data_IF_528373805716
#
_entry.id   IF_528373805716
#
_cell.length_a   1.000
_cell.length_b   1.000
_cell.length_c   1.000
_cell.angle_alpha   90.00
_cell.angle_beta   90.00
_cell.angle_gamma   90.00
#
_symmetry.space_group_name_H-M   'P 1'
#
loop_
_entity.id
_entity.type
_entity.pdbx_description
1 polymer ?
#
# COMPACT_ATOMS: atom_id res chain seq x y z
N UNK A 1 -12.31 15.64 -3.85
CA UNK A 1 -11.91 15.36 -5.56
C UNK A 1 -10.41 15.44 -4.94
N UNK A 2 -9.39 15.86 -4.62
CA UNK A 2 -8.20 16.19 -4.24
C UNK A 2 -7.29 14.95 -3.77
N UNK A 3 -8.05 14.80 -2.80
CA UNK A 3 -7.84 14.07 -1.38
C UNK A 3 -7.66 12.13 -2.52
N UNK A 4 -8.55 12.26 -2.55
CA UNK A 4 -9.36 10.90 -3.66
C UNK A 4 -8.33 10.93 -4.46
N UNK A 5 -7.83 11.37 -5.34
CA UNK A 5 -6.77 11.59 -6.72
C UNK A 5 -5.75 11.18 -6.40
N UNK A 6 -5.08 11.32 -5.35
CA UNK A 6 -3.86 11.37 -4.33
C UNK A 6 -4.26 9.76 -4.02
N UNK A 7 -5.12 9.25 -2.97
CA UNK A 7 -5.67 8.08 -2.78
C UNK A 7 -5.14 6.98 -3.74
N UNK A 8 -6.20 7.65 -5.04
CA UNK A 8 -5.54 6.40 -6.07
C UNK A 8 -4.44 6.28 -6.53
N UNK A 9 -3.75 7.20 -6.73
CA UNK A 9 -2.40 7.42 -7.07
C UNK A 9 -1.59 6.13 -6.37
N UNK A 10 -1.59 6.05 -5.29
CA UNK A 10 -0.62 5.22 -4.21
C UNK A 10 -1.54 3.39 -4.74
N UNK A 11 -2.32 3.31 -5.03
CA UNK A 11 -2.91 1.86 -4.89
C UNK A 11 -2.87 1.60 -6.17
N UNK A 12 -2.88 2.27 -7.44
CA UNK A 12 -3.01 2.22 -8.55
C UNK A 12 -1.55 1.83 -8.78
N UNK A 13 -0.41 1.66 -8.33
CA UNK A 13 1.03 1.44 -8.32
C UNK A 13 1.46 0.23 -7.98
N UNK A 14 0.49 -0.22 -7.25
CA UNK A 14 0.34 -1.60 -6.27
C UNK A 14 0.53 -2.80 -7.14
N UNK A 15 -0.31 -2.79 -8.32
CA UNK A 15 -0.09 -4.06 -9.62
C UNK A 15 0.99 -4.19 -10.27
N UNK A 16 1.56 -3.13 -10.61
CA UNK A 16 2.27 -2.62 -11.08
C UNK A 16 3.63 -3.21 -10.29
N UNK A 17 3.86 -2.77 -8.93
CA UNK A 17 5.33 -3.16 -8.33
C UNK A 17 4.94 -4.82 -8.21
N UNK A 18 3.60 -5.06 -8.20
CA UNK A 18 3.36 -7.03 -7.95
C UNK A 18 3.97 -7.32 -9.11
N UNK A 19 4.00 -7.35 -10.47
CA UNK A 19 3.96 -7.49 -11.36
C UNK A 19 5.80 -7.21 -11.53
N UNK A 20 6.05 -6.16 -11.67
CA UNK A 20 7.88 -6.06 -11.36
C UNK A 20 8.34 -6.87 -10.19
N UNK A 21 7.86 -6.85 -9.53
CA UNK A 21 8.25 -8.00 -7.90
C UNK A 21 8.69 -9.61 -8.43
N UNK A 22 7.54 -9.49 -9.02
CA UNK A 22 7.10 -11.19 -9.59
C UNK A 22 8.08 -11.40 -11.28
N UNK A 23 8.50 -10.43 -11.70
CA UNK A 23 9.29 -11.13 -12.88
C UNK A 23 11.12 -10.78 -12.28
N UNK A 24 11.13 -9.73 -11.25
CA UNK A 24 12.54 -10.02 -10.90
C UNK A 24 12.96 -11.05 -10.12
N UNK A 25 11.87 -11.28 -8.81
CA UNK A 25 12.41 -11.90 -7.88
C UNK A 25 11.58 -12.84 -7.84
N UNK A 26 10.43 -13.24 -8.18
CA UNK A 26 9.40 -14.57 -8.48
C UNK A 26 9.60 -15.31 -9.36
N UNK A 27 9.29 -16.33 -9.43
CA UNK A 27 8.77 -17.66 -10.76
C UNK A 27 8.47 -17.32 -11.55
N UNK A 28 7.67 -16.33 -11.83
CA UNK A 28 7.35 -15.97 -13.08
C UNK A 28 7.42 -16.68 -14.26
N UNK A 29 8.70 -16.10 -14.12
CA UNK A 29 9.43 -16.60 -16.01
C UNK A 29 9.58 -17.97 -15.98
N UNK A 30 9.80 -19.09 -14.96
CA UNK A 30 9.84 -20.31 -14.54
C UNK A 30 9.04 -20.91 -14.89
N UNK A 31 7.56 -20.23 -13.98
CA UNK A 31 6.49 -20.24 -14.58
C UNK A 31 5.93 -20.49 -15.97
N UNK A 32 6.30 -19.29 -16.68
CA UNK A 32 5.77 -19.22 -17.80
C UNK A 32 6.83 -20.29 -18.93
N UNK A 33 7.78 -21.08 -18.49
CA UNK A 33 8.78 -22.14 -18.96
C UNK A 33 7.50 -23.19 -18.78
N UNK A 34 7.21 -23.46 -17.75
CA UNK A 34 6.34 -24.82 -17.15
C UNK A 34 5.11 -24.97 -17.92
N UNK A 35 5.23 -26.27 -19.35
CA UNK A 35 3.93 -26.57 -19.62
C UNK A 35 2.49 -26.27 -19.04
N UNK A 36 2.66 -26.83 -17.53
CA UNK A 36 1.55 -26.91 -16.58
C UNK A 36 0.75 -25.83 -16.47
N UNK A 37 1.89 -24.78 -16.33
CA UNK A 37 1.48 -22.98 -15.39
C UNK A 37 0.92 -22.46 -15.99
N UNK A 38 1.56 -22.62 -17.57
CA UNK A 38 2.37 -21.67 -18.44
C UNK A 38 0.76 -20.87 -19.14
N UNK A 39 -0.01 -21.45 -19.00
CA UNK A 39 -1.63 -21.12 -19.90
C UNK A 39 -1.96 -19.97 -18.85
N UNK A 40 -2.36 -20.38 -17.77
CA UNK A 40 -2.84 -19.71 -16.63
C UNK A 40 -1.86 -17.96 -16.67
N UNK A 41 -0.68 -17.97 -16.86
CA UNK A 41 0.20 -16.53 -16.72
C UNK A 41 0.05 -16.39 -17.99
N UNK A 42 0.07 -16.44 -19.44
CA UNK A 42 -0.12 -16.35 -20.22
C UNK A 42 -1.25 -15.62 -20.44
N UNK A 43 -2.87 -16.20 -20.19
CA UNK A 43 -3.59 -15.68 -20.17
C UNK A 43 -3.80 -14.70 -19.39
N UNK A 44 -3.24 -14.16 -18.30
CA UNK A 44 -3.46 -12.97 -17.22
C UNK A 44 -2.83 -12.37 -17.64
N UNK A 45 -1.47 -12.64 -18.96
CA UNK A 45 -0.46 -11.43 -19.02
C UNK A 45 -1.29 -11.13 -20.70
N UNK A 46 -1.93 -11.72 -21.01
CA UNK A 46 -2.59 -11.19 -22.32
C UNK A 46 -4.01 -10.47 -22.41
N UNK A 47 -4.03 -10.20 -20.88
CA UNK A 47 -5.25 -9.37 -21.20
C UNK A 47 -4.50 -7.94 -21.07
N UNK A 48 -3.01 -7.60 -20.88
CA UNK A 48 -2.48 -6.64 -20.94
C UNK A 48 -2.81 -5.73 -22.17
N UNK A 49 -3.08 -4.94 -22.52
CA UNK A 49 -2.51 -3.97 -24.16
C UNK A 49 -1.42 -4.00 -24.39
N UNK A 50 -0.38 -4.10 -23.06
CA UNK A 50 1.20 -4.51 -23.87
C UNK A 50 1.68 -5.72 -24.09
N UNK A 51 0.52 -6.86 -24.06
CA UNK A 51 1.11 -8.51 -24.64
C UNK A 51 0.17 -7.96 -25.63
N UNK A 52 -0.52 -7.69 -26.48
CA UNK A 52 -1.49 -7.54 -27.42
C UNK A 52 -0.65 -6.95 -28.80
N UNK A 53 0.83 -5.71 -28.06
CA UNK A 53 1.70 -5.22 -29.23
C UNK A 53 2.44 -6.38 -29.26
N UNK A 54 3.14 -7.07 -28.20
CA UNK A 54 4.56 -7.94 -28.34
C UNK A 54 3.77 -8.76 -29.00
N UNK A 55 2.49 -9.40 -29.19
CA UNK A 55 2.09 -10.44 -30.26
C UNK A 55 2.64 -10.25 -31.36
N UNK A 56 2.08 -9.24 -31.97
CA UNK A 56 2.21 -8.65 -33.02
C UNK A 56 3.58 -8.59 -33.51
N UNK A 57 4.82 -8.60 -32.76
CA UNK A 57 6.32 -8.58 -33.23
C UNK A 57 6.24 -9.80 -33.20
N UNK A 58 6.07 -11.10 -32.05
CA UNK A 58 6.55 -12.38 -32.24
C UNK A 58 5.70 -12.90 -33.48
N UNK A 59 4.23 -12.90 -33.88
CA UNK A 59 3.93 -13.42 -35.09
C UNK A 59 4.27 -13.20 -36.32
N UNK A 60 5.07 -11.54 -36.31
CA UNK A 60 5.90 -11.25 -37.41
C UNK A 60 6.72 -11.91 -37.56
N UNK A 61 7.65 -12.38 -36.10
CA UNK A 61 8.71 -12.80 -36.24
C UNK A 61 8.90 -14.40 -36.34
N UNK A 62 7.91 -15.17 -36.29
CA UNK A 62 7.55 -16.61 -36.70
C UNK A 62 6.93 -16.47 -37.85
N UNK A 63 6.54 -15.53 -38.20
CA UNK A 63 6.24 -15.39 -40.48
C UNK A 63 6.57 -14.84 -41.35
N UNK A 64 8.22 -14.54 -41.12
CA UNK A 64 8.99 -13.51 -41.49
C UNK A 64 9.22 -13.24 -42.88
N UNK A 65 7.78 -14.15 -43.73
CA UNK A 65 8.12 -13.65 -45.19
C UNK A 65 6.00 -13.53 -45.39
N UNK A 66 5.15 -13.88 -44.44
CA UNK A 66 3.84 -14.34 -45.23
C UNK A 66 3.26 -13.23 -44.06
N UNK A 67 3.09 -12.16 -44.71
CA UNK A 67 2.06 -10.62 -44.44
C UNK A 67 0.85 -11.24 -44.44
N UNK A 68 0.09 -12.10 -45.37
CA UNK A 68 -1.32 -13.02 -45.49
C UNK A 68 -1.66 -13.62 -44.14
N UNK A 69 -0.42 -14.38 -43.64
CA UNK A 69 -0.81 -14.71 -42.94
C UNK A 69 -1.47 -14.35 -41.17
N UNK A 70 -0.67 -13.12 -41.04
CA UNK A 70 -0.77 -12.18 -39.71
C UNK A 70 -1.22 -11.02 -39.73
N UNK A 71 -1.76 -10.23 -40.99
CA UNK A 71 -2.91 -9.11 -41.18
C UNK A 71 -4.06 -9.14 -40.26
N UNK A 72 -4.95 -10.05 -39.94
CA UNK A 72 -6.23 -10.09 -39.28
C UNK A 72 -5.55 -9.83 -37.46
N UNK A 73 -4.29 -10.58 -37.76
CA UNK A 73 -4.04 -10.53 -35.86
C UNK A 73 -3.49 -9.25 -35.47
N UNK A 74 -3.02 -9.15 -36.78
CA UNK A 74 -2.45 -7.42 -36.12
C UNK A 74 -3.40 -6.67 -36.66
N UNK A 75 -4.29 -6.59 -36.86
CA UNK A 75 -5.37 -5.60 -37.28
C UNK A 75 -6.27 -5.71 -36.01
N UNK A 76 -6.69 -6.82 -35.60
CA UNK A 76 -7.48 -7.18 -34.12
C UNK A 76 -6.22 -6.76 -32.83
N UNK A 77 -5.23 -6.72 -33.09
CA UNK A 77 -4.10 -6.54 -32.13
C UNK A 77 -4.20 -4.74 -31.83
N UNK A 78 -3.70 -4.55 -33.01
CA UNK A 78 -3.61 -2.76 -33.03
C UNK A 78 -4.70 -2.39 -32.52
N UNK A 79 -6.27 -3.03 -33.28
CA UNK A 79 -7.60 -2.15 -32.94
C UNK A 79 -7.97 -2.24 -31.40
N UNK A 80 -7.47 -3.18 -31.29
CA UNK A 80 -7.59 -3.68 -29.57
C UNK A 80 -6.99 -2.69 -28.86
N UNK A 81 -5.58 -2.15 -29.40
CA UNK A 81 -4.54 -1.53 -27.67
C UNK A 81 -5.29 -0.15 -28.74
N UNK A 82 -5.80 0.78 -29.72
CA UNK A 82 -6.16 1.80 -30.15
C UNK A 82 -7.63 2.26 -29.53
N UNK A 83 -8.45 0.86 -29.45
CA UNK A 83 -9.74 0.70 -28.78
C UNK A 83 -9.79 1.09 -27.16
N UNK A 84 -8.40 0.44 -26.63
CA UNK A 84 -8.51 0.26 -25.45
C UNK A 84 -7.82 1.83 -24.86
N UNK A 85 -6.99 2.29 -25.52
CA UNK A 85 -6.44 3.70 -25.48
C UNK A 85 -7.67 4.77 -25.46
N UNK A 86 -8.50 4.78 -26.68
CA UNK A 86 -10.06 5.28 -26.42
C UNK A 86 -10.75 5.77 -25.31
N UNK A 87 -11.09 4.37 -24.80
CA UNK A 87 -11.87 3.92 -24.21
C UNK A 87 -11.25 4.41 -22.87
N UNK A 88 -10.18 4.22 -22.18
CA UNK A 88 -9.34 4.67 -21.17
C UNK A 88 -9.50 6.10 -21.21
N UNK A 89 -9.18 6.70 -22.22
CA UNK A 89 -9.23 8.07 -22.10
C UNK A 89 -10.94 8.67 -21.88
N UNK A 90 -11.84 8.25 -22.40
CA UNK A 90 -13.22 7.81 -22.46
C UNK A 90 -13.94 8.24 -21.20
N UNK A 91 -13.22 7.04 -20.27
CA UNK A 91 -13.10 6.78 -18.59
C UNK A 91 -12.77 7.88 -18.07
N UNK A 92 -11.45 7.91 -18.69
CA UNK A 92 -10.64 9.18 -17.47
C UNK A 92 -11.12 10.38 -17.19
N UNK A 93 -11.92 10.60 -18.63
CA UNK A 93 -12.99 11.97 -18.94
C UNK A 93 -14.24 11.41 -17.82
N UNK A 94 -14.96 10.44 -18.50
CA UNK A 94 -15.93 10.56 -17.40
C UNK A 94 -16.22 11.10 -15.63
N UNK A 95 -14.81 10.26 -15.20
CA UNK A 95 -14.55 9.89 -13.60
C UNK A 95 -13.90 11.06 -13.26
N UNK A 96 -13.00 12.26 -14.18
CA UNK A 96 -12.97 13.66 -13.64
C UNK A 96 -13.56 14.57 -13.50
N UNK A 97 -14.93 14.06 -13.88
CA UNK A 97 -16.01 15.26 -13.94
C UNK A 97 -16.96 14.92 -12.77
N UNK A 98 -17.46 14.08 -12.07
CA UNK A 98 -17.45 13.58 -10.77
C UNK A 98 -16.59 13.88 -9.94
N UNK A 99 -15.17 13.48 -10.04
CA UNK A 99 -14.06 13.73 -8.82
C UNK A 99 -13.64 15.45 -8.74
N UNK A 100 -14.25 16.44 -9.54
CA UNK A 100 -13.95 17.19 -9.67
C UNK A 100 -15.25 18.67 -9.65
N UNK A 101 -16.37 17.91 -8.98
CA UNK A 101 -17.74 18.27 -8.38
C UNK A 101 -16.99 19.51 -7.33
N UNK A 102 -17.27 20.85 -7.64
CA UNK A 102 -17.21 22.08 -6.68
C UNK A 102 -18.19 22.03 -6.39
N UNK A 103 -18.98 20.78 -5.76
CA UNK A 103 -20.42 21.12 -5.42
C UNK A 103 -20.68 21.75 -3.50
N UNK A 104 -20.69 22.79 -3.28
CA UNK A 104 -20.74 23.65 -1.67
C UNK A 104 -20.85 22.52 -1.18
N UNK A 105 -19.77 22.03 -0.15
CA UNK A 105 -20.28 21.39 1.02
C UNK A 105 -21.74 22.06 1.73
N UNK A 106 -22.49 20.82 1.67
CA UNK A 106 -23.54 21.18 2.69
C UNK A 106 -23.36 21.16 4.27
N UNK A 107 -23.12 21.83 4.62
CA UNK A 107 -23.05 22.77 5.56
C UNK A 107 -24.73 21.74 6.92
N UNK A 108 -24.71 20.70 6.64
CA UNK A 108 -25.51 20.11 7.45
C UNK A 108 -24.87 20.23 8.72
N UNK A 109 -25.54 19.80 9.76
CA UNK A 109 -25.45 19.87 11.38
C UNK A 109 -25.19 18.66 11.01
N UNK A 110 -23.36 18.30 11.43
CA UNK A 110 -23.16 16.39 11.44
C UNK A 110 -23.53 16.26 13.22
N UNK A 111 -24.39 15.54 13.10
CA UNK A 111 -24.53 14.89 14.20
C UNK A 111 -23.51 13.79 14.94
N UNK A 112 -22.98 14.06 15.78
CA UNK A 112 -21.54 13.02 16.16
C UNK A 112 -22.18 11.82 16.83
N UNK A 113 -21.98 10.65 15.19
CA UNK A 113 -22.44 9.57 16.16
C UNK A 113 -21.48 8.72 16.74
N UNK A 114 -21.93 7.91 18.02
CA UNK A 114 -20.92 7.48 19.11
C UNK A 114 -19.63 7.02 18.78
N UNK A 115 -18.76 7.02 18.96
CA UNK A 115 -17.41 6.49 18.78
C UNK A 115 -17.79 4.84 18.67
N UNK A 116 -17.24 4.56 17.55
CA UNK A 116 -16.37 3.36 17.27
C UNK A 116 -15.96 2.68 18.14
N UNK A 117 -15.86 1.26 18.09
CA UNK A 117 -15.10 -0.02 18.61
C UNK A 117 -13.82 0.69 18.68
N UNK A 118 -13.21 0.62 17.49
CA UNK A 118 -11.66 1.16 17.49
C UNK A 118 -11.28 2.56 18.65
N UNK A 119 -12.14 3.38 18.24
CA UNK A 119 -11.49 4.58 18.78
C UNK A 119 -11.56 4.39 20.48
N UNK A 120 -12.81 3.74 20.92
CA UNK A 120 -12.86 2.91 22.38
C UNK A 120 -11.80 2.12 22.52
N UNK A 121 -11.32 1.44 21.74
CA UNK A 121 -10.16 1.10 22.10
C UNK A 121 -8.95 1.73 22.41
N UNK A 122 -8.71 2.64 21.27
CA UNK A 122 -7.63 3.44 21.06
C UNK A 122 -7.67 4.70 22.64
N UNK A 123 -8.81 5.06 23.24
CA UNK A 123 -9.04 5.45 24.20
C UNK A 123 -8.62 4.69 25.29
N UNK A 124 -8.78 3.55 25.36
CA UNK A 124 -8.22 2.72 26.58
C UNK A 124 -6.91 2.93 27.16
N UNK A 125 -6.33 2.57 25.50
CA UNK A 125 -4.95 2.31 25.51
C UNK A 125 -4.15 3.65 25.96
N UNK A 126 -4.66 4.64 25.65
CA UNK A 126 -4.38 6.26 25.88
C UNK A 126 -4.73 6.39 27.71
N UNK A 127 -5.20 5.36 28.27
CA UNK A 127 -5.59 5.48 29.96
C UNK A 127 -6.41 5.96 30.09
N UNK A 128 -7.76 6.20 28.76
CA UNK A 128 -9.23 6.21 29.34
C UNK A 128 -9.24 8.26 29.91
N UNK A 129 -8.38 8.87 30.15
CA UNK A 129 -8.40 10.13 30.48
C UNK A 129 -8.66 11.60 29.10
N UNK A 130 -7.69 12.59 29.93
CA UNK A 130 -7.20 13.71 28.84
C UNK A 130 -6.11 13.08 27.51
N UNK A 131 -5.53 12.38 27.95
CA UNK A 131 -4.71 11.95 27.08
C UNK A 131 -5.33 11.05 25.97
N UNK A 132 -6.18 10.10 26.47
CA UNK A 132 -6.98 8.96 25.90
C UNK A 132 -7.45 9.92 24.48
N UNK A 133 -8.93 11.03 25.29
CA UNK A 133 -9.35 11.42 23.90
C UNK A 133 -8.17 12.15 22.67
N UNK A 134 -7.19 13.03 23.34
CA UNK A 134 -6.18 13.33 22.32
C UNK A 134 -5.76 12.35 21.34
N UNK A 135 -5.62 11.63 22.38
CA UNK A 135 -5.21 10.52 21.20
C UNK A 135 -6.00 9.85 19.85
N UNK A 136 -7.45 9.99 20.55
CA UNK A 136 -8.54 9.72 19.59
C UNK A 136 -8.70 10.94 18.66
N UNK A 137 -8.77 12.07 18.89
CA UNK A 137 -8.54 13.38 17.88
C UNK A 137 -7.54 13.10 16.81
N UNK A 138 -6.20 12.70 17.68
CA UNK A 138 -5.23 12.56 16.61
C UNK A 138 -5.27 11.54 15.56
N UNK A 139 -6.45 10.70 15.78
CA UNK A 139 -6.38 9.30 15.09
C UNK A 139 -7.63 9.92 14.04
N UNK A 140 -8.48 10.82 14.58
CA UNK A 140 -9.29 11.25 13.34
C UNK A 140 -9.03 11.95 12.76
N UNK A 141 -8.43 12.88 13.20
CA UNK A 141 -7.77 14.30 12.23
C UNK A 141 -6.99 13.13 11.16
N UNK A 142 -6.02 12.45 11.86
CA UNK A 142 -5.17 11.26 10.30
C UNK A 142 -6.56 10.82 9.47
N UNK A 143 -6.82 10.01 10.05
CA UNK A 143 -8.22 9.02 8.94
C UNK A 143 -8.99 9.88 8.44
N UNK A 144 -9.32 11.01 8.75
CA UNK A 144 -10.46 12.32 7.66
C UNK A 144 -9.94 12.33 6.38
N UNK A 145 -8.27 12.07 6.38
CA UNK A 145 -7.79 12.36 4.80
C UNK A 145 -7.45 10.84 4.23
N UNK A 146 -8.55 10.65 3.53
CA UNK A 146 -8.04 9.20 2.34
C UNK A 146 -6.76 8.74 1.95
N UNK A 147 -5.98 10.04 2.04
CA UNK A 147 -4.52 10.46 1.43
C UNK A 147 -3.75 9.51 2.84
N UNK A 148 -3.85 9.94 3.63
CA UNK A 148 -3.45 9.12 4.78
C UNK A 148 -3.57 7.80 4.83
N UNK A 149 -4.61 7.19 4.81
CA UNK A 149 -5.16 5.55 4.35
C UNK A 149 -4.88 4.72 3.51
N UNK A 150 -4.83 5.68 2.13
CA UNK A 150 -3.81 4.97 0.88
C UNK A 150 -2.84 4.87 1.23
N UNK A 151 -1.81 5.19 1.93
CA UNK A 151 -0.50 5.34 2.27
C UNK A 151 -0.77 4.32 3.50
N UNK A 152 -1.10 3.99 4.10
CA UNK A 152 -1.41 2.73 5.22
C UNK A 152 -1.11 1.67 4.15
N UNK A 153 -2.33 1.44 3.26
CA UNK A 153 -2.86 0.06 2.64
C UNK A 153 -1.58 -0.04 1.42
N UNK A 154 -1.03 1.31 1.06
CA UNK A 154 0.29 1.15 -0.10
C UNK A 154 1.10 0.81 1.00
N UNK A 155 1.95 0.79 1.80
CA UNK A 155 3.09 0.67 2.62
C UNK A 155 2.66 -0.68 2.89
N UNK A 156 1.84 -1.14 3.72
CA UNK A 156 1.43 -2.27 4.19
C UNK A 156 1.35 -3.43 2.95
N UNK A 157 0.76 -3.23 1.63
CA UNK A 157 0.99 -3.85 0.20
C UNK A 157 2.88 -4.54 -0.01
N UNK A 158 2.92 -3.04 -0.22
CA UNK A 158 4.31 -3.11 -0.84
C UNK A 158 5.32 -4.14 0.34
N UNK A 159 5.25 -4.22 1.49
CA UNK A 159 5.74 -4.94 2.80
C UNK A 159 5.30 -6.43 1.93
N UNK A 160 3.85 -6.64 1.80
CA UNK A 160 3.51 -8.41 2.16
C UNK A 160 3.88 -8.84 0.23
N UNK A 161 4.32 -7.45 -0.72
CA UNK A 161 4.98 -8.04 -2.03
C UNK A 161 5.70 -8.36 -1.97
N UNK A 162 7.06 -7.25 -1.15
CA UNK A 162 8.50 -7.48 -0.69
C UNK A 162 8.65 -9.27 -0.09
N UNK A 163 7.66 -9.27 0.95
CA UNK A 163 7.92 -10.15 1.58
C UNK A 163 7.27 -11.49 0.83
N UNK A 164 6.80 -11.57 -0.37
CA UNK A 164 6.18 -12.32 -0.61
C UNK A 164 7.41 -12.97 -1.66
N UNK A 165 7.97 -11.78 -2.17
CA UNK A 165 8.47 -12.10 -3.81
C UNK A 165 10.49 -11.93 -3.70
N UNK A 166 10.75 -11.62 -2.59
CA UNK A 166 11.69 -11.46 -2.17
C UNK A 166 12.43 -11.92 -0.86
N UNK A 167 11.59 -12.46 0.38
CA UNK A 167 11.99 -13.46 1.34
C UNK A 167 12.11 -14.67 1.21
N UNK A 168 13.38 -15.41 0.74
CA UNK A 168 13.23 -16.86 0.52
C UNK A 168 13.68 -17.76 1.45
N UNK A 169 14.38 -17.28 2.29
CA UNK A 169 14.59 -17.66 3.74
C UNK A 169 14.25 -17.42 5.45
N UNK A 170 14.07 -18.39 6.06
CA UNK A 170 13.86 -17.67 7.69
C UNK A 170 14.76 -16.71 8.03
N UNK A 171 16.23 -17.20 7.80
CA UNK A 171 17.02 -15.85 8.50
C UNK A 171 16.71 -14.51 7.87
N UNK A 172 16.96 -14.48 6.86
CA UNK A 172 16.35 -13.17 6.02
C UNK A 172 15.16 -12.36 6.71
N UNK A 173 13.91 -13.33 6.81
CA UNK A 173 12.96 -12.38 7.53
C UNK A 173 12.77 -11.75 8.24
N UNK A 174 13.92 -11.96 9.37
CA UNK A 174 14.06 -10.62 10.45
C UNK A 174 14.95 -9.36 10.22
N UNK A 175 15.55 -9.52 8.79
CA UNK A 175 16.27 -8.84 8.67
C UNK A 175 15.76 -7.97 7.92
N UNK A 176 14.69 -8.32 6.92
CA UNK A 176 14.35 -7.97 5.72
C UNK A 176 13.08 -7.10 6.75
N UNK A 177 11.94 -7.60 7.66
CA UNK A 177 11.15 -7.01 8.69
C UNK A 177 11.33 -5.95 9.66
N UNK A 178 13.11 -6.13 9.97
CA UNK A 178 13.81 -4.79 10.14
C UNK A 178 13.97 -3.29 9.49
N UNK A 179 14.10 -3.59 8.25
CA UNK A 179 13.66 -2.31 6.96
C UNK A 179 12.89 -2.08 6.76
N UNK A 180 11.86 -3.08 6.63
CA UNK A 180 10.02 -2.94 6.77
C UNK A 180 9.71 -2.01 7.35
N UNK A 181 10.06 -2.16 8.96
CA UNK A 181 9.59 -1.64 10.14
C UNK A 181 10.32 -0.21 10.31
N UNK A 182 11.57 -0.28 9.80
CA UNK A 182 11.87 1.28 9.64
C UNK A 182 11.20 1.84 8.43
N UNK A 183 10.98 1.65 7.26
CA UNK A 183 10.56 2.52 6.61
C UNK A 183 8.90 2.87 6.50
N UNK A 184 8.11 1.57 7.10
CA UNK A 184 6.88 2.23 7.53
C UNK A 184 6.94 3.37 8.27
N UNK A 185 8.17 3.18 9.86
CA UNK A 185 8.36 4.29 10.87
C UNK A 185 8.20 5.54 10.26
N UNK A 186 9.41 5.41 8.95
CA UNK A 186 9.51 6.79 8.53
C UNK A 186 8.41 7.78 7.60
N UNK A 187 7.36 6.63 6.94
CA UNK A 187 6.90 7.31 5.81
C UNK A 187 5.49 7.20 6.67
N UNK A 188 5.27 6.76 8.05
CA UNK A 188 3.80 6.89 8.64
C UNK A 188 3.69 7.78 9.52
N UNK A 189 5.18 7.94 10.25
CA UNK A 189 5.45 9.17 11.03
C UNK A 189 5.92 10.12 10.74
N UNK A 190 6.65 10.23 9.59
CA UNK A 190 7.17 11.45 8.51
C UNK A 190 6.05 12.84 8.53
N UNK A 191 4.19 12.44 8.74
CA UNK A 191 3.64 13.19 8.84
C UNK A 191 3.70 15.16 9.70
N UNK A 192 4.49 14.73 10.30
CA UNK A 192 4.97 15.50 11.72
C UNK A 192 5.93 16.46 11.26
N UNK A 193 6.76 15.55 10.34
CA UNK A 193 7.90 16.66 9.39
C UNK A 193 7.75 17.25 8.00
N UNK A 194 7.08 16.88 7.65
CA UNK A 194 6.48 17.07 6.02
C UNK A 194 5.05 18.10 6.29
N UNK A 195 4.24 18.19 6.64
CA UNK A 195 3.09 19.15 6.90
C UNK A 195 3.31 20.66 7.86
N UNK A 196 4.69 20.59 8.07
CA UNK A 196 5.32 21.73 9.49
C UNK A 196 4.67 23.08 9.32
N UNK A 197 3.67 23.51 8.12
CA UNK A 197 3.28 24.95 8.78
C UNK A 197 1.76 24.91 9.61
N UNK A 198 0.98 23.91 8.80
CA UNK A 198 -0.18 23.48 9.68
C UNK A 198 -0.14 23.29 11.13
N UNK A 199 1.02 21.98 11.10
CA UNK A 199 1.38 21.16 12.48
C UNK A 199 1.94 22.21 13.29
N UNK A 200 2.65 23.78 12.89
CA UNK A 200 3.28 24.53 13.95
C UNK A 200 1.75 25.43 14.65
N UNK A 201 1.20 25.24 13.67
CA UNK A 201 -0.13 26.25 14.45
C UNK A 201 -0.52 25.11 15.50
N UNK A 202 -1.01 23.99 15.02
CA UNK A 202 -1.71 22.96 16.14
C UNK A 202 -1.37 23.19 17.72
N UNK A 203 0.56 22.94 17.29
CA UNK A 203 1.60 22.55 18.26
C UNK A 203 1.76 24.67 18.95
N UNK A 204 1.40 25.46 18.47
CA UNK A 204 1.60 26.21 19.25
C UNK A 204 0.56 26.91 20.35
N UNK A 205 -0.56 26.51 19.69
CA UNK A 205 -2.58 26.28 20.47
C UNK A 205 -2.26 25.53 20.74
N UNK A 206 -1.57 24.44 21.18
CA UNK A 206 -2.36 22.81 21.66
C UNK A 206 -2.65 22.86 23.17
N UNK A 207 -3.48 23.03 24.06
CA UNK A 207 -4.24 23.36 25.25
C UNK A 207 -3.49 22.36 26.20
N UNK A 208 -3.28 21.37 25.85
CA UNK A 208 -2.58 20.55 26.97
C UNK A 208 -0.98 20.59 27.02
N UNK A 209 -0.06 21.03 26.64
CA UNK A 209 1.71 21.42 25.90
C UNK A 209 1.87 20.92 24.75
N UNK A 210 2.86 20.98 24.16
CA UNK A 210 3.27 20.24 23.14
C UNK A 210 4.49 18.83 23.46
N UNK A 211 4.64 18.90 24.56
CA UNK A 211 5.11 17.14 25.60
C UNK A 211 3.91 16.19 24.99
N UNK A 212 2.97 16.42 25.53
CA UNK A 212 1.85 15.75 25.54
C UNK A 212 1.03 15.38 23.90
N UNK A 213 1.42 16.45 23.49
CA UNK A 213 1.17 15.54 21.70
C UNK A 213 2.08 15.13 21.11
N UNK A 214 3.62 15.26 21.25
CA UNK A 214 4.26 14.49 20.71
C UNK A 214 4.30 13.20 21.17
N UNK A 215 3.78 12.75 22.81
CA UNK A 215 3.37 11.18 23.01
C UNK A 215 2.83 10.92 22.60
N UNK A 216 1.21 11.80 22.20
CA UNK A 216 0.27 11.21 21.62
C UNK A 216 0.26 10.81 19.92
N UNK A 217 1.50 11.38 19.43
CA UNK A 217 1.86 11.28 18.32
C UNK A 217 2.91 10.28 18.46
N UNK A 218 3.79 9.77 18.61
CA UNK A 218 4.66 8.85 19.21
C UNK A 218 3.73 7.38 19.61
N UNK A 219 2.69 7.63 19.81
CA UNK A 219 1.87 6.46 20.89
C UNK A 219 0.83 6.24 19.27
N UNK A 220 0.83 7.19 18.61
CA UNK A 220 -0.24 6.98 17.16
C UNK A 220 0.58 5.82 16.17
N UNK A 221 2.00 6.57 16.06
CA UNK A 221 3.26 5.78 15.28
C UNK A 221 3.45 4.23 15.87
N UNK A 222 3.61 3.78 16.86
CA UNK A 222 3.69 2.76 17.73
C UNK A 222 2.45 1.79 17.90
N UNK A 223 1.06 2.58 17.53
CA UNK A 223 0.03 1.77 17.32
C UNK A 223 -0.65 1.38 15.69
N UNK A 224 -0.07 2.32 14.82
CA UNK A 224 0.48 1.86 13.50
C UNK A 224 1.02 0.82 13.28
N UNK A 225 2.42 1.22 13.34
CA UNK A 225 3.66 -0.14 12.96
C UNK A 225 3.64 -1.50 13.13
N UNK A 226 3.69 -1.27 14.67
CA UNK A 226 4.06 -2.61 15.61
C UNK A 226 2.92 -3.44 14.71
N UNK A 227 1.14 -3.10 15.44
CA UNK A 227 0.51 -4.61 14.24
C UNK A 227 0.33 -4.62 13.07
N UNK A 228 1.03 -3.80 12.01
CA UNK A 228 1.49 -4.13 11.02
C UNK A 228 2.32 -5.02 10.75
N UNK A 229 4.19 -4.75 11.32
CA UNK A 229 4.47 -5.64 11.30
C UNK A 229 4.47 -6.71 12.20
N UNK A 230 3.99 -6.95 12.98
CA UNK A 230 3.64 -8.52 13.67
C UNK A 230 2.81 -9.14 12.87
N UNK A 231 1.88 -8.65 12.13
CA UNK A 231 1.19 -9.65 10.92
C UNK A 231 1.77 -10.10 9.86
N UNK A 232 2.95 -9.11 9.57
CA UNK A 232 4.18 -9.89 8.55
C UNK A 232 4.49 -10.91 8.85
N UNK A 233 5.30 -10.59 10.16
CA UNK A 233 5.84 -11.35 10.79
C UNK A 233 5.29 -12.94 11.44
N UNK A 234 4.34 -12.61 11.24
CA UNK A 234 3.35 -14.21 11.48
C UNK A 234 3.11 -14.46 10.65
N UNK A 235 2.96 -14.00 9.00
CA UNK A 235 2.86 -14.57 7.98
C UNK A 235 3.84 -14.94 7.33
N UNK A 236 5.19 -14.32 7.90
CA UNK A 236 6.31 -14.89 7.26
C UNK A 236 6.48 -16.65 8.31
N UNK A 237 5.84 -16.62 9.60
CA UNK A 237 6.34 -17.36 10.60
C UNK A 237 5.33 -19.46 9.93
N UNK A 238 4.11 -18.80 9.66
CA UNK A 238 3.29 -19.53 8.64
C UNK A 238 3.97 -19.86 7.48
N UNK A 239 4.43 -19.29 6.77
CA UNK A 239 5.17 -19.60 5.66
C UNK A 239 6.44 -20.78 5.67
N UNK A 240 7.11 -20.24 6.10
CA UNK A 240 8.31 -20.93 6.34
C UNK A 240 8.09 -22.02 7.21
N UNK A 241 7.15 -22.45 7.75
CA UNK A 241 6.85 -23.17 8.34
C UNK A 241 7.91 -23.60 9.82
N UNK A 242 7.77 -22.06 10.35
CA UNK A 242 8.48 -21.84 11.64
C UNK A 242 7.74 -22.36 12.83
N UNK A 243 8.03 -23.44 13.52
CA UNK A 243 6.71 -23.77 14.44
C UNK A 243 6.65 -22.94 15.54
N UNK A 244 6.34 -21.17 15.51
CA UNK A 244 6.20 -20.25 16.31
C UNK A 244 7.35 -20.54 17.96
N UNK A 245 8.70 -21.25 17.32
CA UNK A 245 9.17 -22.09 18.61
C UNK A 245 9.88 -20.75 19.41
N UNK A 246 10.18 -20.81 20.61
CA UNK A 246 10.68 -19.96 21.41
C UNK A 246 11.79 -18.99 20.51
N UNK A 247 12.83 -19.55 19.86
CA UNK A 247 13.86 -18.26 19.13
C UNK A 247 13.06 -17.79 18.17
N UNK A 248 12.03 -18.23 17.46
CA UNK A 248 11.60 -17.49 16.79
C UNK A 248 11.01 -16.35 17.25
N UNK A 249 9.96 -16.58 18.36
CA UNK A 249 9.15 -15.77 18.96
C UNK A 249 10.08 -14.31 19.67
N UNK A 250 11.30 -14.77 19.87
CA UNK A 250 12.41 -13.70 20.55
C UNK A 250 13.05 -13.15 19.15
N UNK A 251 13.54 -13.76 18.32
CA UNK A 251 13.50 -12.86 16.90
C UNK A 251 11.96 -11.33 16.26
N UNK A 252 11.39 -12.26 16.69
CA UNK A 252 10.00 -11.33 16.37
C UNK A 252 9.69 -10.03 17.26
N UNK A 253 10.03 -10.50 18.73
CA UNK A 253 9.92 -9.67 19.65
C UNK A 253 11.07 -8.39 19.61
N UNK A 254 12.35 -8.87 19.24
CA UNK A 254 13.48 -7.97 19.09
C UNK A 254 13.41 -7.13 17.56
N UNK A 255 12.47 -7.46 16.90
CA UNK A 255 12.16 -7.13 15.64
C UNK A 255 11.43 -5.61 15.85
N UNK A 256 10.27 -6.12 17.01
CA UNK A 256 9.24 -5.54 17.10
C UNK A 256 9.58 -4.22 18.08
N UNK A 257 11.00 -4.65 18.77
CA UNK A 257 11.20 -3.28 19.83
C UNK A 257 12.41 -2.47 18.79
N UNK A 258 12.50 -2.98 18.16
CA UNK A 258 13.93 -2.04 17.46
C UNK A 258 13.00 -1.37 16.24
N UNK A 259 11.40 -1.63 15.88
CA UNK A 259 10.70 -0.65 15.02
C UNK A 259 10.41 0.01 16.30
N UNK A 260 9.86 -0.32 16.92
CA UNK A 260 9.82 0.95 17.92
C UNK A 260 10.73 2.16 18.70
N UNK A 261 11.50 1.50 18.31
CA UNK A 261 13.04 2.47 18.64
C UNK A 261 12.71 3.10 17.44
N UNK A 262 13.05 3.12 16.11
CA UNK A 262 12.92 3.91 14.84
C UNK A 262 11.57 4.36 15.07
N UNK A 263 10.50 4.33 15.44
CA UNK A 263 9.44 5.12 15.60
C UNK A 263 9.67 6.65 16.46
N UNK A 264 10.20 6.01 17.14
CA UNK A 264 10.96 7.32 18.40
C UNK A 264 12.04 8.45 17.37
N UNK A 265 12.51 7.58 16.38
CA UNK A 265 14.22 8.16 15.63
C UNK A 265 13.29 9.13 14.63
N UNK A 266 11.79 8.92 13.95
CA UNK A 266 11.27 8.94 12.72
C UNK A 266 10.55 10.38 12.99
#
# INVERSE_FOLDING_TARGET
>A
GKDIGKALSFILVLPLVALMYGLMFGDILTALADPGTSGLVKTVLGLFPSSWAAEVIVAFANNPSNIGAVWILTLTRVGGVVLFMVGGLAIGWKITDRAYSLEPTNLGVTVVGPDGAFYRTVKLLGGGGSFGSLLVSVFKDYGRRLENLSQIGYIVSLMLLINFFIVDDAQGAPIMGLLMGSMMALFLCSDATIRGKENLFIYRKTPSGVGRLIKAKLLQGWLLVLPFLAVVMVANGLRFNAAFTWPYLMSMGSVLLKAAANVCLA
#
